data_IF_450980477598
#
_entry.id   IF_450980477598
#
_cell.length_a   1.000
_cell.length_b   1.000
_cell.length_c   1.000
_cell.angle_alpha   90.00
_cell.angle_beta   90.00
_cell.angle_gamma   90.00
#
_symmetry.space_group_name_H-M   'P 1'
#
loop_
_entity.id
_entity.type
_entity.pdbx_description
1 polymer ?
#
# COMPACT_ATOMS: atom_id res chain seq x y z
N UNK A 1 -21.81 8.08 4.04
CA UNK A 1 -20.99 6.99 3.41
C UNK A 1 -19.61 6.80 3.78
N UNK A 2 -18.59 6.07 3.30
CA UNK A 2 -17.58 6.00 4.29
C UNK A 2 -16.55 6.73 3.37
N UNK A 3 -15.55 7.21 3.94
CA UNK A 3 -14.53 7.88 3.87
C UNK A 3 -13.00 7.56 3.73
N UNK A 4 -12.51 7.26 2.83
CA UNK A 4 -11.20 6.75 2.41
C UNK A 4 -9.57 7.73 2.38
N UNK A 5 -9.13 7.63 3.64
CA UNK A 5 -7.33 8.17 3.98
C UNK A 5 -6.46 7.58 3.21
N UNK A 6 -6.12 8.29 2.13
CA UNK A 6 -4.68 7.72 1.70
C UNK A 6 -3.29 8.03 1.81
N UNK A 7 -2.83 7.35 2.21
CA UNK A 7 -1.04 8.14 2.98
C UNK A 7 -0.06 7.32 1.87
N UNK A 8 0.99 8.06 1.98
CA UNK A 8 2.22 7.05 1.30
C UNK A 8 3.46 6.46 2.30
N UNK A 9 3.16 7.16 3.53
CA UNK A 9 4.20 6.71 4.44
C UNK A 9 3.53 6.52 6.41
N UNK A 10 2.59 5.40 5.76
CA UNK A 10 1.71 5.05 7.59
C UNK A 10 2.62 3.55 7.54
N UNK A 11 3.81 3.25 6.89
CA UNK A 11 3.84 1.54 7.45
C UNK A 11 4.49 1.61 8.76
N UNK A 12 5.03 2.39 8.66
CA UNK A 12 5.88 2.47 10.38
C UNK A 12 5.01 3.23 11.52
N UNK A 13 3.53 3.30 11.52
CA UNK A 13 2.52 4.01 12.05
C UNK A 13 1.41 2.67 12.20
N UNK A 14 1.33 1.63 11.34
CA UNK A 14 0.77 0.80 11.24
C UNK A 14 -0.06 0.13 12.57
N UNK A 15 0.35 -0.07 13.61
CA UNK A 15 -0.11 -0.42 14.82
C UNK A 15 -0.63 0.26 15.67
N UNK A 16 -0.65 1.93 15.37
CA UNK A 16 -0.85 2.76 16.14
C UNK A 16 -2.58 2.71 14.92
N UNK A 17 -2.42 2.65 14.02
CA UNK A 17 -3.78 2.49 13.03
C UNK A 17 -4.71 1.58 13.51
N UNK A 18 -4.04 0.23 14.01
CA UNK A 18 -4.66 -1.46 14.14
C UNK A 18 -5.38 -0.41 15.15
N UNK A 19 -5.17 0.23 16.20
CA UNK A 19 -5.47 0.67 17.35
C UNK A 19 -7.10 1.33 17.29
N UNK A 20 -7.22 2.09 16.57
CA UNK A 20 -8.08 2.61 15.94
C UNK A 20 -9.27 2.13 15.67
N UNK A 21 -9.25 0.07 15.21
CA UNK A 21 -10.07 -0.75 15.01
C UNK A 21 -10.80 -0.27 13.86
N UNK A 22 -9.97 0.53 12.54
CA UNK A 22 -10.75 0.61 11.18
C UNK A 22 -10.09 -0.68 10.14
N UNK A 23 -10.31 -0.77 9.64
CA UNK A 23 -9.88 -1.49 7.87
C UNK A 23 -8.65 -0.85 7.68
N UNK A 24 -7.91 -1.55 7.43
CA UNK A 24 -6.59 -0.99 6.98
C UNK A 24 -5.79 -1.99 5.51
N UNK A 25 -6.49 -0.66 4.40
CA UNK A 25 -5.36 -1.29 3.11
C UNK A 25 -4.15 -1.11 2.89
N UNK A 26 -3.58 -2.54 2.57
CA UNK A 26 -1.91 -2.46 2.75
C UNK A 26 -1.51 -2.30 1.25
N UNK A 27 -0.89 -1.38 0.52
CA UNK A 27 -0.94 -1.89 -0.77
C UNK A 27 0.64 -2.34 -1.21
N UNK A 28 0.52 -2.87 -1.55
CA UNK A 28 2.32 -3.92 -1.50
C UNK A 28 3.38 -3.96 -2.73
N UNK A 29 4.46 -3.53 -2.96
CA UNK A 29 5.16 -4.24 -4.59
C UNK A 29 6.43 -4.74 -3.42
N UNK A 30 7.14 -5.23 -4.38
CA UNK A 30 8.42 -5.65 -3.69
C UNK A 30 9.60 -4.45 -3.79
N UNK A 31 10.67 -4.77 -3.31
CA UNK A 31 11.53 -3.29 -2.97
C UNK A 31 11.97 -2.76 -4.15
N UNK A 32 12.51 -3.63 -5.37
CA UNK A 32 12.94 -3.84 -6.95
C UNK A 32 11.63 -3.45 -7.68
N UNK A 33 10.73 -3.30 -7.68
CA UNK A 33 9.58 -3.24 -8.30
C UNK A 33 9.12 -1.44 -8.03
N UNK A 34 9.56 -1.66 -6.70
CA UNK A 34 8.96 0.14 -6.22
C UNK A 34 9.95 1.04 -6.83
N UNK A 35 11.41 0.44 -6.37
CA UNK A 35 12.75 1.49 -7.07
C UNK A 35 12.33 1.52 -8.39
N UNK A 36 12.37 0.50 -9.69
CA UNK A 36 11.76 1.23 -11.00
C UNK A 36 10.27 1.67 -11.21
N UNK A 37 9.73 1.54 -10.07
CA UNK A 37 8.34 2.77 -10.22
C UNK A 37 8.55 3.68 -10.15
N UNK A 38 9.28 3.97 -9.20
CA UNK A 38 9.71 5.57 -8.88
C UNK A 38 10.21 6.52 -9.86
N UNK A 39 11.74 5.42 -10.43
CA UNK A 39 12.00 6.04 -11.07
C UNK A 39 11.51 6.29 -12.78
N UNK A 40 10.42 5.41 -12.89
CA UNK A 40 9.34 5.94 -14.02
C UNK A 40 8.48 7.05 -13.31
N UNK A 41 8.19 7.39 -12.36
CA UNK A 41 7.19 8.25 -12.25
C UNK A 41 8.03 9.75 -11.72
N UNK A 42 9.55 10.11 -12.02
CA UNK A 42 10.23 10.81 -12.22
C UNK A 42 11.06 11.48 -10.95
N UNK A 43 11.44 10.12 -10.06
CA UNK A 43 12.15 9.81 -9.01
C UNK A 43 11.90 10.99 -8.31
N UNK A 44 13.16 11.73 -7.81
CA UNK A 44 13.16 12.69 -6.79
C UNK A 44 12.96 14.08 -7.13
N UNK A 45 12.66 14.21 -8.22
CA UNK A 45 12.17 15.43 -8.93
C UNK A 45 10.73 15.75 -8.49
N UNK A 46 10.01 14.89 -7.86
CA UNK A 46 8.55 15.00 -7.80
C UNK A 46 8.58 15.73 -6.71
N UNK A 47 7.90 16.93 -7.05
CA UNK A 47 7.53 18.24 -5.85
C UNK A 47 6.59 18.35 -5.14
N UNK A 48 6.25 16.71 -4.69
CA UNK A 48 5.46 16.51 -3.32
C UNK A 48 5.90 16.84 -2.11
N UNK A 49 5.09 17.25 -1.22
CA UNK A 49 5.65 17.42 0.11
C UNK A 49 6.25 16.48 0.92
N UNK A 50 5.91 15.56 0.71
CA UNK A 50 6.51 14.40 1.74
C UNK A 50 7.70 13.15 0.98
N UNK A 51 7.92 14.22 -0.42
CA UNK A 51 8.81 13.11 -1.21
C UNK A 51 9.95 13.98 -1.47
N UNK A 52 10.24 14.96 -0.29
CA UNK A 52 11.48 15.80 -0.06
C UNK A 52 12.41 15.32 0.39
N UNK A 53 12.28 14.15 1.48
CA UNK A 53 13.22 13.00 2.08
C UNK A 53 13.90 12.24 0.90
N UNK A 54 13.50 12.36 -0.36
CA UNK A 54 14.38 11.52 -1.34
C UNK A 54 15.39 12.51 -1.82
N UNK A 55 16.50 12.90 -1.23
CA UNK A 55 17.67 13.65 -2.04
C UNK A 55 18.38 13.23 -2.94
N UNK A 56 18.11 11.24 -2.78
CA UNK A 56 19.26 10.42 -3.70
C UNK A 56 18.58 8.75 -3.80
N UNK A 57 18.84 8.05 -4.64
CA UNK A 57 18.50 7.07 -5.15
C UNK A 57 18.86 5.86 -3.97
N UNK A 58 19.91 6.61 -3.42
CA UNK A 58 20.20 5.43 -2.11
C UNK A 58 19.27 5.72 -0.97
N UNK A 59 18.88 6.85 -0.51
CA UNK A 59 18.20 7.25 0.66
C UNK A 59 16.50 6.98 0.13
N UNK A 60 15.92 6.31 -1.01
CA UNK A 60 15.17 6.64 -1.52
C UNK A 60 14.88 4.79 -1.52
N UNK A 61 15.81 4.19 -1.68
CA UNK A 61 16.21 2.58 -1.83
C UNK A 61 15.81 2.30 0.09
N UNK A 62 16.43 3.07 0.92
CA UNK A 62 16.64 2.84 2.09
C UNK A 62 15.54 2.90 2.55
N UNK A 63 14.62 3.98 1.98
CA UNK A 63 13.42 3.86 2.69
C UNK A 63 12.25 2.71 2.17
N UNK A 64 11.92 2.70 1.10
CA UNK A 64 11.35 1.49 0.37
C UNK A 64 11.65 0.26 0.97
N UNK A 65 12.95 -0.21 1.43
CA UNK A 65 13.16 -1.17 2.11
C UNK A 65 12.58 -1.15 3.65
N UNK A 66 12.45 0.22 4.44
CA UNK A 66 12.11 0.06 5.69
C UNK A 66 10.91 -0.45 5.67
N UNK A 67 10.10 1.09 4.60
CA UNK A 67 8.64 0.55 4.86
C UNK A 67 8.22 -0.60 4.46
N UNK A 68 8.55 -1.50 3.48
CA UNK A 68 8.35 -2.72 3.06
C UNK A 68 8.33 -3.91 4.32
N UNK A 69 9.85 -3.55 4.77
CA UNK A 69 9.67 -4.62 6.24
C UNK A 69 9.18 -3.84 7.06
N UNK A 70 8.63 -2.69 7.36
CA UNK A 70 7.23 -2.78 8.25
C UNK A 70 5.55 -3.14 7.87
N UNK A 71 5.69 -3.32 6.74
CA UNK A 71 4.32 -3.54 6.03
C UNK A 71 4.06 -5.28 6.40
N UNK A 72 5.33 -5.74 5.97
CA UNK A 72 5.19 -7.39 6.13
C UNK A 72 5.52 -7.89 7.31
N UNK A 73 5.83 -7.01 7.91
CA UNK A 73 6.23 -7.37 9.65
C UNK A 73 4.95 -7.18 10.44
N UNK A 74 3.91 -6.60 9.94
CA UNK A 74 2.57 -6.22 10.47
C UNK A 74 1.82 -7.53 9.86
N UNK A 75 1.74 -7.96 8.48
CA UNK A 75 1.15 -8.83 7.69
C UNK A 75 1.58 -9.95 9.04
N UNK A 76 2.79 -10.35 8.81
CA UNK A 76 2.99 -11.60 9.76
C UNK A 76 2.44 -11.71 11.22
N UNK A 77 2.37 -10.01 11.81
CA UNK A 77 2.56 -10.40 13.35
C UNK A 77 0.65 -10.30 13.18
N UNK A 78 0.18 -9.90 12.50
CA UNK A 78 -1.22 -10.36 12.22
C UNK A 78 -2.06 -10.84 11.19
N UNK A 79 -1.41 -11.82 10.84
CA UNK A 79 -1.69 -13.12 10.02
C UNK A 79 -2.94 -13.59 9.61
N UNK A 80 -3.70 -13.67 11.05
CA UNK A 80 -4.93 -14.40 11.21
C UNK A 80 -6.35 -13.35 11.18
N UNK A 81 -6.09 -11.91 10.89
CA UNK A 81 -6.90 -10.86 10.53
C UNK A 81 -6.51 -10.24 8.95
N UNK A 82 -5.41 -11.39 7.91
CA UNK A 82 -5.53 -10.46 7.10
C UNK A 82 -5.56 -11.41 5.98
N UNK A 83 -6.56 -10.51 4.84
CA UNK A 83 -7.38 -10.78 4.21
C UNK A 83 -6.46 -10.42 2.65
N UNK A 84 -6.55 -11.41 1.68
CA UNK A 84 -5.28 -11.04 0.34
C UNK A 84 -6.45 -10.95 -0.70
N UNK A 85 -7.22 -10.10 -1.19
CA UNK A 85 -7.94 -9.85 -2.43
C UNK A 85 -8.01 -10.44 -3.48
N UNK A 86 -8.44 -10.95 -4.32
CA UNK A 86 -7.76 -11.17 -5.78
C UNK A 86 -8.30 -9.92 -7.00
N UNK A 87 -8.73 -8.94 -7.07
CA UNK A 87 -9.26 -7.95 -7.67
C UNK A 87 -10.18 -6.93 -7.13
N UNK A 88 -10.62 -6.11 -7.76
CA UNK A 88 -11.02 -4.49 -6.96
C UNK A 88 -12.65 -5.15 -6.78
N UNK A 89 -13.23 -5.78 -7.07
CA UNK A 89 -14.36 -6.31 -6.54
C UNK A 89 -14.55 -6.89 -5.46
N UNK A 90 -13.37 -7.98 -5.12
CA UNK A 90 -12.91 -8.76 -4.17
C UNK A 90 -12.73 -7.89 -2.65
N UNK A 91 -12.01 -6.73 -2.83
CA UNK A 91 -11.72 -5.73 -2.53
C UNK A 91 -13.13 -4.81 -1.44
N UNK A 92 -13.53 -4.86 -2.54
CA UNK A 92 -14.63 -3.57 -2.20
C UNK A 92 -15.41 -4.26 -1.36
N UNK A 93 -16.08 -5.92 -1.81
CA UNK A 93 -16.50 -6.81 -0.80
C UNK A 93 -15.88 -7.17 0.60
N UNK A 94 -14.74 -6.91 0.77
CA UNK A 94 -14.21 -7.13 2.06
C UNK A 94 -14.11 -6.01 2.74
N UNK A 95 -14.53 -4.83 2.22
CA UNK A 95 -14.70 -3.17 2.33
C UNK A 95 -16.07 -3.08 2.67
N UNK A 96 -16.93 -3.60 2.29
CA UNK A 96 -18.31 -3.29 2.32
C UNK A 96 -19.13 -1.96 1.54
N UNK A 97 -18.14 -1.66 0.69
CA UNK A 97 -18.69 -0.74 -0.23
C UNK A 97 -19.11 -1.80 -1.84
N UNK A 98 -19.37 -0.46 -2.65
CA UNK A 98 -20.35 -0.77 -3.33
C UNK A 98 -18.91 -0.85 -4.58
N UNK A 99 -18.75 -1.13 -5.60
CA UNK A 99 -17.73 -1.12 -6.70
C UNK A 99 -18.53 -0.06 -7.74
N UNK A 100 -18.07 0.78 -7.52
CA UNK A 100 -18.07 1.97 -8.53
C UNK A 100 -17.88 1.77 -9.73
N UNK A 101 -17.20 0.74 -10.50
CA UNK A 101 -16.77 0.87 -11.92
C UNK A 101 -17.46 -0.03 -12.41
N UNK A 102 -18.46 -0.08 -12.84
CA UNK A 102 -19.09 -1.19 -13.48
C UNK A 102 -18.69 -1.68 -14.90
N UNK A 103 -17.86 -2.84 -14.98
CA UNK A 103 -17.37 -3.63 -16.36
C UNK A 103 -16.04 -3.62 -16.22
N UNK A 104 -15.12 -3.00 -15.37
CA UNK A 104 -13.71 -3.01 -15.23
C UNK A 104 -13.16 -4.17 -14.06
N UNK A 105 -12.75 -5.11 -14.51
CA UNK A 105 -11.91 -5.73 -13.15
C UNK A 105 -10.71 -5.53 -13.42
N UNK A 106 -9.79 -5.25 -12.62
CA UNK A 106 -8.31 -5.24 -12.42
C UNK A 106 -7.73 -5.95 -11.35
N UNK A 107 -6.80 -6.75 -12.43
CA UNK A 107 -5.84 -8.06 -11.43
C UNK A 107 -5.06 -7.74 -11.05
N UNK A 108 -4.45 -6.64 -10.12
CA UNK A 108 -3.16 -6.53 -9.27
C UNK A 108 -2.20 -7.33 -9.70
N UNK A 109 -2.39 -8.19 -9.92
CA UNK A 109 -1.11 -9.16 -9.76
C UNK A 109 0.02 -9.43 -11.33
N UNK A 110 -1.23 -8.67 -12.21
CA UNK A 110 -0.41 -8.52 -13.85
C UNK A 110 0.44 -6.98 -13.53
N UNK A 111 0.68 -6.39 -12.31
CA UNK A 111 1.21 -5.40 -12.12
C UNK A 111 2.33 -5.43 -10.92
N UNK A 112 2.24 -6.13 -10.52
CA UNK A 112 3.27 -6.65 -9.64
C UNK A 112 2.95 -6.24 -8.11
N UNK A 113 1.49 -5.61 -8.63
CA UNK A 113 1.16 -5.28 -6.80
C UNK A 113 0.17 -6.14 -6.15
N UNK A 114 0.77 -6.30 -4.73
CA UNK A 114 -0.56 -7.04 -3.68
C UNK A 114 -1.01 -5.90 -2.92
N UNK A 115 -1.99 -6.36 -2.92
CA UNK A 115 -3.11 -5.92 -1.60
C UNK A 115 -3.96 -7.06 -0.45
N UNK A 116 -3.15 -6.17 0.56
CA UNK A 116 -3.40 -6.92 2.12
C UNK A 116 -4.40 -5.95 2.61
N UNK A 117 -5.34 -6.62 3.39
CA UNK A 117 -6.53 -6.04 4.04
C UNK A 117 -6.42 -6.43 5.63
N UNK A 118 -5.95 -5.78 6.13
CA UNK A 118 -6.66 -5.94 7.72
C UNK A 118 -7.94 -5.57 8.24
N UNK A 119 -8.65 -6.28 8.61
CA UNK A 119 -10.19 -6.42 9.02
C UNK A 119 -10.43 -7.46 10.23
#
# INVERSE_FOLDING_TARGET
GKRIVKAHTFAHRLEELKTKGLPIVMVYRNDHECLEWWKLCGEFKITYPNYQYFENLDKMWEHIQAENKDTMQFIKDNKHKIHKPKDNVDLCRLLEISFPNKGRIHNYADKGIQIYVYK
#
